data_IF_259623041231
#
_entry.id   IF_259623041231
#
_cell.length_a   1.000
_cell.length_b   1.000
_cell.length_c   1.000
_cell.angle_alpha   90.00
_cell.angle_beta   90.00
_cell.angle_gamma   90.00
#
_symmetry.space_group_name_H-M   'P 1'
#
loop_
_entity.id
_entity.type
_entity.pdbx_description
1 polymer ?
#
# COMPACT_ATOMS: atom_id res chain seq x y z
N UNK A 1 4.12 12.57 3.48
CA UNK A 1 3.17 11.79 4.98
C UNK A 1 3.09 10.26 4.23
N UNK A 2 4.09 9.85 4.76
CA UNK A 2 4.23 8.19 4.57
C UNK A 2 2.86 7.60 4.65
N UNK A 3 2.11 7.90 5.61
CA UNK A 3 0.95 6.89 6.08
C UNK A 3 1.81 5.40 6.68
N UNK A 4 3.07 5.23 7.13
CA UNK A 4 3.59 4.62 7.36
C UNK A 4 3.59 4.73 9.24
N UNK A 5 3.78 3.85 9.96
CA UNK A 5 3.93 3.36 11.00
C UNK A 5 5.08 2.26 12.28
N UNK A 6 5.21 2.91 13.27
CA UNK A 6 6.33 2.00 14.34
C UNK A 6 7.64 2.14 13.44
N UNK A 7 7.96 1.46 12.37
CA UNK A 7 9.63 1.41 12.04
C UNK A 7 9.87 2.47 10.91
N UNK A 8 11.22 2.63 11.20
CA UNK A 8 11.71 3.68 10.00
C UNK A 8 12.07 2.37 8.62
N UNK A 9 12.23 3.63 7.63
CA UNK A 9 12.39 2.49 6.25
C UNK A 9 13.39 3.74 5.74
N UNK A 10 13.33 3.19 4.31
CA UNK A 10 14.28 4.03 2.88
C UNK A 10 13.23 4.27 2.14
N UNK A 11 13.04 5.45 2.49
CA UNK A 11 12.71 6.55 0.68
C UNK A 11 13.30 6.17 -0.27
N UNK A 12 12.76 5.82 -1.32
CA UNK A 12 13.32 5.91 -2.76
C UNK A 12 12.24 6.34 -3.72
N UNK A 13 13.03 7.17 -5.04
CA UNK A 13 12.04 7.26 -5.92
C UNK A 13 11.36 6.08 -6.42
N UNK A 14 10.35 6.11 -7.43
CA UNK A 14 9.58 4.92 -7.82
C UNK A 14 10.19 4.30 -9.08
N UNK A 15 10.71 5.27 -9.68
CA UNK A 15 11.31 5.03 -10.88
C UNK A 15 12.81 4.72 -10.55
N UNK A 16 13.95 4.86 -9.61
CA UNK A 16 14.79 4.24 -9.13
C UNK A 16 14.79 2.72 -8.38
N UNK A 17 13.44 2.40 -7.75
CA UNK A 17 13.10 0.78 -7.27
C UNK A 17 12.90 0.14 -8.47
N UNK A 18 11.87 0.26 -9.71
CA UNK A 18 11.95 -0.15 -10.54
C UNK A 18 12.80 -0.73 -11.32
N UNK A 19 14.02 0.33 -11.56
CA UNK A 19 15.48 0.06 -12.10
C UNK A 19 15.72 -0.88 -11.21
N UNK A 20 15.56 -1.25 -9.96
CA UNK A 20 16.57 -1.53 -8.78
C UNK A 20 15.38 -3.16 -9.01
N UNK A 21 14.92 -3.51 -9.60
CA UNK A 21 13.88 -4.57 -9.19
C UNK A 21 12.88 -4.28 -7.13
N UNK A 22 12.11 -3.55 -6.94
CA UNK A 22 11.78 -3.02 -6.21
C UNK A 22 10.29 -3.39 -6.56
N UNK A 23 9.67 -3.85 -5.29
CA UNK A 23 8.15 -3.54 -5.53
C UNK A 23 7.58 -2.12 -4.88
N UNK A 24 6.76 -1.48 -5.84
CA UNK A 24 6.93 0.06 -5.27
C UNK A 24 5.51 0.31 -4.74
N UNK A 25 4.82 -0.69 -4.69
CA UNK A 25 3.36 -0.77 -3.81
C UNK A 25 3.24 -2.03 -2.37
N UNK A 26 3.91 -1.29 -1.73
CA UNK A 26 3.77 -1.62 0.04
C UNK A 26 2.22 -1.84 0.36
N UNK A 27 1.61 -2.76 0.59
CA UNK A 27 0.53 -3.00 1.57
C UNK A 27 0.44 -4.07 2.24
N UNK A 28 -0.50 -4.36 2.92
CA UNK A 28 -0.97 -5.42 4.22
C UNK A 28 -0.46 -6.64 3.67
N UNK A 29 -1.09 -6.56 2.22
CA UNK A 29 -0.36 -8.31 1.46
C UNK A 29 0.89 -8.26 0.89
N UNK A 30 1.24 -6.93 0.65
CA UNK A 30 2.37 -6.93 -0.08
C UNK A 30 3.81 -6.53 0.97
N UNK A 31 4.67 -6.86 1.45
CA UNK A 31 5.49 -6.94 2.45
C UNK A 31 6.43 -6.00 1.59
N UNK A 32 7.20 -5.42 2.33
CA UNK A 32 8.42 -4.26 1.65
C UNK A 32 9.31 -5.18 1.43
N UNK A 33 10.43 -4.68 0.25
CA UNK A 33 11.81 -5.52 0.29
C UNK A 33 13.07 -4.61 1.11
N UNK A 34 13.79 -5.49 2.11
CA UNK A 34 14.64 -5.06 2.64
C UNK A 34 15.90 -4.36 1.70
N UNK A 35 16.38 -3.30 2.29
CA UNK A 35 17.74 -3.19 1.96
C UNK A 35 19.03 -3.10 2.43
N UNK A 36 19.76 -3.16 2.09
CA UNK A 36 21.40 -2.61 3.20
C UNK A 36 21.84 -1.88 2.60
N UNK A 37 22.00 -0.36 3.44
CA UNK A 37 22.31 1.00 3.32
C UNK A 37 23.57 1.13 3.74
N UNK A 38 24.68 1.27 2.83
CA UNK A 38 26.05 1.33 3.38
C UNK A 38 26.11 2.93 3.45
N UNK A 39 26.41 4.01 4.23
CA UNK A 39 26.85 4.97 4.47
C UNK A 39 28.00 5.35 5.44
N UNK A 40 29.15 6.25 5.00
CA UNK A 40 30.18 6.70 6.38
C UNK A 40 30.71 5.66 6.81
N UNK A 41 31.31 3.88 6.20
CA UNK A 41 31.65 3.14 7.27
C UNK A 41 30.48 2.04 8.33
N UNK A 42 29.50 3.23 7.74
CA UNK A 42 28.04 2.55 8.71
C UNK A 42 26.91 1.92 7.97
N UNK A 43 26.49 0.37 8.62
CA UNK A 43 25.78 -0.38 7.68
C UNK A 43 23.99 -0.27 8.58
N UNK A 44 23.26 -0.04 7.93
CA UNK A 44 21.81 -0.26 8.19
C UNK A 44 20.92 -1.40 7.34
N UNK A 45 19.97 -2.12 7.95
CA UNK A 45 19.17 -2.81 6.67
C UNK A 45 17.53 -2.10 6.99
N UNK A 46 16.81 -2.07 6.28
CA UNK A 46 15.59 -0.98 6.24
C UNK A 46 14.65 -1.27 5.31
N UNK A 47 13.52 -1.45 5.34
CA UNK A 47 12.47 -1.89 4.10
C UNK A 47 12.21 -0.45 3.43
N UNK A 48 12.42 -0.98 1.90
CA UNK A 48 12.46 0.43 1.10
C UNK A 48 11.00 0.18 0.65
N UNK A 49 10.89 1.65 0.59
CA UNK A 49 9.14 2.45 0.31
C UNK A 49 9.27 3.34 -1.04
N UNK A 50 8.15 3.52 -1.60
CA UNK A 50 8.56 4.45 -2.83
C UNK A 50 8.31 5.77 -2.10
N UNK A 51 8.73 6.49 -2.68
CA UNK A 51 8.35 8.24 -2.01
C UNK A 51 8.21 8.86 -3.55
N UNK A 52 6.80 9.00 -3.90
CA UNK A 52 6.64 10.12 -4.99
C UNK A 52 7.23 11.65 -4.87
N UNK A 53 7.89 11.87 -5.88
CA UNK A 53 8.61 13.47 -6.10
C UNK A 53 9.54 13.38 -5.80
N UNK A 54 10.20 12.52 -4.98
CA UNK A 54 11.78 12.41 -4.52
C UNK A 54 12.82 12.38 -5.48
N UNK A 55 14.00 13.28 -5.57
CA UNK A 55 14.87 13.40 -6.30
C UNK A 55 15.22 12.09 -6.88
N UNK A 56 15.52 11.40 -7.70
CA UNK A 56 16.56 10.07 -8.63
C UNK A 56 17.90 10.36 -7.61
N UNK A 57 18.20 8.82 -7.56
CA UNK A 57 19.66 8.67 -6.85
C UNK A 57 19.99 9.05 -5.59
N UNK A 58 18.55 9.53 -5.20
CA UNK A 58 18.63 10.05 -3.56
C UNK A 58 17.58 8.87 -2.43
N UNK A 59 17.99 8.58 -1.43
CA UNK A 59 17.03 7.83 -0.69
C UNK A 59 17.28 8.87 1.29
N UNK A 60 16.21 8.75 1.67
CA UNK A 60 16.01 9.19 2.61
C UNK A 60 15.85 8.50 4.01
N UNK A 61 16.30 8.50 5.24
CA UNK A 61 16.27 7.65 5.98
C UNK A 61 15.57 8.62 7.29
N UNK A 62 14.27 8.17 8.28
CA UNK A 62 13.78 8.78 9.27
C UNK A 62 14.81 8.35 10.59
N UNK A 63 15.26 9.24 11.29
CA UNK A 63 16.41 9.56 12.24
C UNK A 63 15.20 9.21 13.49
N UNK A 64 15.35 8.73 15.03
CA UNK A 64 14.77 8.55 16.41
C UNK A 64 14.78 7.00 16.65
N UNK A 65 14.85 6.07 15.85
CA UNK A 65 14.52 4.47 15.74
C UNK A 65 15.36 4.01 16.11
N UNK A 66 15.03 2.48 16.17
CA UNK A 66 16.36 1.48 16.80
C UNK A 66 16.96 1.53 18.41
N UNK A 67 15.77 2.12 19.24
CA UNK A 67 15.83 2.46 20.97
C UNK A 67 16.03 1.17 21.67
N UNK A 68 16.63 1.38 22.36
CA UNK A 68 16.51 -0.19 23.28
C UNK A 68 16.37 -0.08 24.65
N UNK A 69 16.18 1.31 24.70
CA UNK A 69 15.10 1.31 26.49
C UNK A 69 14.33 2.43 26.32
N UNK A 70 13.21 1.97 25.61
CA UNK A 70 11.84 2.68 25.00
C UNK A 70 10.94 2.10 25.49
N UNK A 71 11.13 1.07 26.40
CA UNK A 71 9.51 0.32 26.97
C UNK A 71 9.42 -0.62 26.15
N UNK A 72 8.19 -1.20 26.52
CA UNK A 72 8.00 -3.09 25.57
C UNK A 72 7.56 -2.56 24.35
N UNK A 73 6.87 -1.23 23.93
CA UNK A 73 6.49 -1.35 22.71
C UNK A 73 7.69 -0.30 21.70
N UNK A 74 8.82 0.07 22.52
CA UNK A 74 9.42 0.69 21.49
C UNK A 74 10.98 0.30 21.83
N UNK A 75 11.21 -1.07 22.28
CA UNK A 75 12.60 -1.65 21.86
C UNK A 75 12.76 -2.35 20.61
N UNK A 76 14.08 -1.73 20.23
CA UNK A 76 14.16 -2.83 18.65
C UNK A 76 12.83 -2.80 17.88
N UNK A 77 12.71 -1.42 17.59
CA UNK A 77 11.77 -1.14 16.66
C UNK A 77 12.77 -0.31 15.53
N UNK A 78 12.55 -0.02 14.21
CA UNK A 78 13.63 0.02 13.23
C UNK A 78 15.00 0.12 13.83
N UNK A 79 15.72 0.90 12.82
CA UNK A 79 17.44 0.95 13.04
C UNK A 79 17.70 2.41 13.32
N UNK A 80 19.01 2.31 14.07
CA UNK A 80 19.41 3.76 14.48
C UNK A 80 20.51 3.79 13.27
N UNK A 81 19.62 4.93 13.01
CA UNK A 81 20.20 6.12 11.66
C UNK A 81 21.19 7.33 12.21
N UNK A 82 21.70 7.71 13.06
CA UNK A 82 22.19 8.63 13.87
C UNK A 82 23.55 8.75 13.54
N UNK A 83 24.00 6.84 13.49
CA UNK A 83 25.65 6.69 13.09
C UNK A 83 25.92 7.04 11.71
N UNK A 84 25.17 7.31 10.94
CA UNK A 84 25.07 7.79 9.33
C UNK A 84 25.01 9.06 9.13
N UNK A 85 24.90 10.17 10.49
CA UNK A 85 25.05 11.54 10.46
C UNK A 85 26.85 12.01 10.56
N UNK A 86 26.67 12.73 10.25
CA UNK A 86 28.29 13.41 10.25
C UNK A 86 28.36 14.85 11.18
N UNK A 87 29.78 14.88 12.11
CA UNK A 87 29.86 15.70 12.64
C UNK A 87 30.92 16.63 12.32
N UNK A 88 30.35 17.73 11.63
CA UNK A 88 32.01 18.93 11.58
C UNK A 88 31.39 20.12 11.90
N UNK A 89 32.32 21.12 12.72
CA UNK A 89 32.30 22.11 12.95
C UNK A 89 31.92 22.40 13.83
N UNK A 90 31.30 22.27 14.87
CA UNK A 90 30.36 22.22 15.91
C UNK A 90 28.64 21.56 15.24
N UNK A 91 28.45 21.51 14.12
CA UNK A 91 27.31 21.20 13.44
C UNK A 91 26.62 19.77 13.06
N UNK A 92 26.08 19.19 13.30
CA UNK A 92 25.68 18.58 12.75
C UNK A 92 24.84 18.14 11.57
N UNK A 93 25.34 17.44 10.29
CA UNK A 93 25.14 17.25 9.22
C UNK A 93 24.32 15.89 8.76
N UNK A 94 23.18 15.66 7.75
CA UNK A 94 22.11 15.26 7.50
C UNK A 94 22.22 14.23 6.60
N UNK A 95 23.23 14.46 5.49
CA UNK A 95 23.11 14.56 3.91
C UNK A 95 24.59 13.73 4.15
N UNK A 96 24.98 12.52 3.59
CA UNK A 96 26.09 11.61 3.11
C UNK A 96 26.05 11.68 1.21
N UNK A 97 27.15 11.49 1.15
CA UNK A 97 26.99 11.27 -0.41
C UNK A 97 28.16 10.28 -0.13
N UNK A 98 28.03 8.90 -1.32
CA UNK A 98 28.52 8.13 -1.59
C UNK A 98 27.94 6.51 -1.11
N UNK A 99 26.67 7.10 -0.81
CA UNK A 99 25.89 5.98 -0.52
C UNK A 99 25.61 4.65 -1.24
N UNK A 100 25.75 3.30 -0.68
CA UNK A 100 25.16 2.44 -1.47
C UNK A 100 24.12 1.42 -1.02
N UNK A 101 23.54 1.41 -1.69
CA UNK A 101 21.67 0.21 -0.99
C UNK A 101 22.08 -0.76 -2.10
N UNK A 102 21.72 -1.88 -1.40
CA UNK A 102 22.19 -2.99 -2.06
C UNK A 102 20.45 -4.36 -1.52
N UNK A 103 19.68 -4.69 -2.31
CA UNK A 103 18.43 -5.54 -2.22
C UNK A 103 18.78 -7.18 -1.46
N UNK A 104 18.87 -7.04 -0.24
CA UNK A 104 18.70 -8.39 0.11
C UNK A 104 17.95 -9.35 -0.18
N UNK A 105 16.92 -9.62 -0.51
CA UNK A 105 16.34 -10.79 -0.97
C UNK A 105 15.06 -10.67 0.09
N UNK A 106 15.09 -10.30 1.37
CA UNK A 106 14.47 -10.43 2.33
C UNK A 106 13.16 -9.29 2.36
N UNK A 107 11.89 -9.86 2.82
CA UNK A 107 10.93 -8.72 2.73
C UNK A 107 10.21 -8.48 4.59
N UNK A 108 9.96 -7.64 4.81
CA UNK A 108 9.20 -6.97 5.65
C UNK A 108 8.18 -6.22 5.73
N UNK A 109 7.27 -7.15 6.71
CA UNK A 109 5.81 -6.74 6.93
C UNK A 109 5.59 -5.24 7.42
N UNK A 110 5.50 -4.22 6.70
CA UNK A 110 5.32 -3.08 7.13
C UNK A 110 3.98 -2.29 7.53
N UNK A 111 3.82 -2.07 8.71
CA UNK A 111 2.45 -1.02 9.28
C UNK A 111 2.27 -0.28 8.26
N UNK A 112 1.66 0.01 7.72
CA UNK A 112 1.15 0.83 6.36
C UNK A 112 -0.27 0.88 6.67
N UNK A 113 -1.36 2.41 7.04
CA UNK A 113 -2.52 2.35 7.00
C UNK A 113 -3.26 3.29 5.74
N UNK A 114 -4.24 3.56 5.42
CA UNK A 114 -4.78 3.96 4.35
C UNK A 114 -4.18 2.61 3.08
N UNK A 115 -4.74 1.43 3.05
CA UNK A 115 -3.90 0.93 2.13
C UNK A 115 -5.08 0.91 0.96
N UNK A 116 -5.93 1.45 0.75
CA UNK A 116 -7.36 0.96 0.15
C UNK A 116 -7.39 2.16 -0.82
N UNK A 117 -6.42 2.76 -1.38
CA UNK A 117 -6.46 3.26 -2.56
C UNK A 117 -6.84 2.99 -3.91
N UNK A 118 -6.70 1.24 -4.37
CA UNK A 118 -7.15 0.92 -5.03
C UNK A 118 -8.22 -0.17 -4.80
N UNK A 119 -9.04 -0.31 -5.90
CA UNK A 119 -10.51 -1.07 -5.56
C UNK A 119 -9.75 -2.81 -5.79
N UNK A 120 -8.28 -2.60 -5.33
CA UNK A 120 -8.28 -4.16 -5.70
C UNK A 120 -8.60 -5.16 -6.45
N UNK A 121 -9.29 -5.02 -7.62
CA UNK A 121 -9.54 -5.55 -8.78
C UNK A 121 -11.39 -5.77 -8.36
N UNK A 122 -11.62 -5.91 -7.45
CA UNK A 122 -13.20 -5.50 -7.36
C UNK A 122 -14.15 -4.53 -7.98
N UNK A 123 -15.33 -4.71 -8.55
CA UNK A 123 -15.70 -3.72 -9.80
C UNK A 123 -16.58 -2.83 -8.66
N UNK A 124 -15.95 -1.92 -7.53
CA UNK A 124 -17.03 -0.95 -7.42
C UNK A 124 -17.26 -0.19 -8.05
N UNK A 125 -16.43 0.55 -8.65
CA UNK A 125 -16.74 0.87 -10.06
C UNK A 125 -16.72 0.86 -11.00
N UNK A 126 -17.64 1.11 -12.14
CA UNK A 126 -18.13 0.56 -13.64
C UNK A 126 -17.61 1.51 -14.42
N UNK A 127 -16.61 1.25 -15.01
CA UNK A 127 -16.19 2.08 -16.08
C UNK A 127 -16.49 1.26 -17.42
N UNK A 128 -16.53 2.33 -18.72
CA UNK A 128 -16.68 1.64 -19.98
C UNK A 128 -16.85 3.04 -20.79
N UNK A 129 -16.66 2.78 -22.29
CA UNK A 129 -17.02 3.22 -23.58
C UNK A 129 -18.33 3.25 -24.11
N UNK A 130 -18.82 4.27 -24.48
CA UNK A 130 -20.43 4.27 -25.17
C UNK A 130 -20.26 3.00 -26.48
N UNK A 131 -19.55 2.73 -27.06
CA UNK A 131 -19.27 1.99 -27.64
C UNK A 131 -19.84 0.32 -27.35
N UNK A 132 -18.83 -0.03 -25.85
CA UNK A 132 -19.00 -0.95 -25.29
C UNK A 132 -20.42 -1.06 -24.40
N UNK A 133 -20.80 0.32 -23.86
CA UNK A 133 -22.15 0.38 -23.27
C UNK A 133 -23.31 0.25 -24.46
N UNK A 134 -23.23 0.52 -25.76
CA UNK A 134 -24.89 0.45 -26.48
C UNK A 134 -24.78 -0.97 -27.09
N UNK A 135 -23.45 -2.19 -26.86
CA UNK A 135 -23.53 -3.49 -27.63
C UNK A 135 -23.83 -4.40 -26.23
N UNK A 136 -23.30 -4.38 -24.94
CA UNK A 136 -23.61 -4.92 -23.72
C UNK A 136 -25.21 -5.00 -24.00
N UNK A 137 -25.32 -6.51 -23.84
CA UNK A 137 -26.87 -7.57 -23.11
C UNK A 137 -26.23 -6.58 -21.42
N UNK A 138 -27.71 -5.74 -21.36
CA UNK A 138 -27.92 -5.50 -19.82
C UNK A 138 -29.00 -6.56 -18.79
N UNK A 139 -29.19 -7.22 -19.76
CA UNK A 139 -30.29 -8.33 -18.94
C UNK A 139 -29.08 -9.78 -18.31
N UNK A 140 -27.63 -9.82 -18.72
CA UNK A 140 -26.78 -10.94 -18.54
C UNK A 140 -26.08 -10.31 -17.42
N UNK A 141 -26.46 -11.18 -16.36
CA UNK A 141 -26.56 -10.88 -15.05
C UNK A 141 -24.88 -11.17 -14.62
N UNK A 142 -23.96 -12.18 -15.71
CA UNK A 142 -22.88 -12.72 -15.13
C UNK A 142 -21.62 -11.80 -16.20
N UNK A 143 -22.12 -11.22 -17.30
CA UNK A 143 -20.80 -10.36 -17.95
C UNK A 143 -21.56 -9.46 -18.73
N UNK A 144 -22.66 -8.95 -18.64
CA UNK A 144 -23.20 -7.92 -18.84
C UNK A 144 -22.28 -6.42 -18.13
N UNK A 145 -23.57 -5.53 -18.04
CA UNK A 145 -23.04 -3.93 -17.80
C UNK A 145 -22.63 -3.78 -16.35
N UNK A 146 -23.66 -4.73 -15.13
CA UNK A 146 -23.13 -4.60 -13.95
C UNK A 146 -23.20 -6.25 -13.04
N UNK A 147 -22.04 -7.02 -13.32
CA UNK A 147 -22.27 -8.47 -13.15
C UNK A 147 -22.19 -8.55 -11.62
N UNK A 148 -23.05 -9.82 -11.28
CA UNK A 148 -23.30 -10.00 -9.76
C UNK A 148 -22.14 -10.34 -9.70
N UNK A 149 -21.30 -10.15 -8.95
CA UNK A 149 -20.15 -10.67 -8.07
C UNK A 149 -20.24 -12.66 -7.89
N UNK A 150 -19.68 -13.15 -8.23
CA UNK A 150 -19.07 -14.92 -8.13
C UNK A 150 -18.50 -15.28 -6.94
N UNK A 151 -18.88 -15.84 -5.77
CA UNK A 151 -18.12 -16.01 -4.43
C UNK A 151 -17.95 -17.52 -3.85
N UNK A 152 -16.86 -18.17 -3.70
CA UNK A 152 -17.32 -19.12 -3.05
C UNK A 152 -18.13 -19.63 -2.10
N UNK A 153 -18.75 -20.53 -1.99
CA UNK A 153 -19.22 -20.64 -0.58
C UNK A 153 -18.78 -21.50 0.06
N UNK A 154 -19.24 -21.80 1.34
CA UNK A 154 -18.54 -22.73 2.59
C UNK A 154 -17.89 -23.82 2.27
N UNK A 155 -18.69 -24.92 0.76
CA UNK A 155 -18.72 -25.86 0.42
C UNK A 155 -17.47 -25.82 -0.70
N UNK A 156 -17.18 -24.67 -1.13
CA UNK A 156 -16.05 -24.20 -2.31
C UNK A 156 -16.79 -24.33 -3.37
N UNK A 157 -18.58 -24.42 -3.84
CA UNK A 157 -19.57 -24.03 -4.75
C UNK A 157 -18.79 -22.62 -5.39
N UNK A 158 -19.31 -22.14 -6.53
CA UNK A 158 -19.67 -20.66 -7.15
C UNK A 158 -20.88 -20.53 -7.06
N UNK A 159 -21.37 -19.65 -6.01
CA UNK A 159 -22.58 -18.98 -5.77
C UNK A 159 -22.27 -17.38 -5.76
N UNK A 160 -23.55 -16.69 -6.79
CA UNK A 160 -23.81 -15.65 -6.98
C UNK A 160 -23.54 -14.85 -5.59
N UNK A 161 -23.38 -13.85 -5.32
CA UNK A 161 -23.15 -12.96 -3.87
C UNK A 161 -24.73 -12.65 -3.30
N UNK A 162 -25.50 -12.49 -4.35
CA UNK A 162 -27.05 -12.13 -4.13
C UNK A 162 -27.85 -13.85 -3.12
N UNK A 163 -27.16 -14.62 -3.22
CA UNK A 163 -27.63 -16.00 -2.93
C UNK A 163 -26.91 -16.48 -1.58
N UNK A 164 -25.82 -15.54 -1.34
CA UNK A 164 -25.00 -15.79 -0.14
C UNK A 164 -25.56 -15.13 1.24
N UNK A 165 -27.10 -14.13 1.01
CA UNK A 165 -27.07 -13.23 1.92
C UNK A 165 -27.41 -14.02 3.06
N UNK A 166 -27.57 -13.81 4.37
CA UNK A 166 -27.63 -14.23 5.53
C UNK A 166 -29.02 -13.77 6.02
N UNK A 167 -29.43 -12.67 5.71
CA UNK A 167 -31.06 -12.70 5.52
C UNK A 167 -31.97 -12.76 4.95
N UNK A 168 -33.10 -13.23 5.05
CA UNK A 168 -34.09 -13.46 4.09
C UNK A 168 -34.38 -12.18 3.92
N UNK A 169 -35.14 -11.97 3.14
CA UNK A 169 -35.37 -10.56 2.34
C UNK A 169 -36.75 -9.97 3.36
N UNK A 170 -36.47 -9.11 4.01
CA UNK A 170 -37.60 -8.30 5.16
C UNK A 170 -38.61 -7.94 4.48
N UNK A 171 -39.22 -8.56 5.08
CA UNK A 171 -41.09 -8.32 4.45
C UNK A 171 -41.61 -7.15 4.97
N UNK A 172 -41.07 -5.65 3.89
CA UNK A 172 -41.80 -4.57 4.51
C UNK A 172 -40.78 -3.57 4.36
N UNK A 173 -39.56 -3.84 3.33
CA UNK A 173 -39.16 -3.06 3.34
C UNK A 173 -39.51 -2.20 1.58
N UNK A 174 -39.97 -3.35 1.07
CA UNK A 174 -40.94 -3.18 -0.60
C UNK A 174 -42.43 -2.64 -0.29
N UNK A 175 -42.69 -2.00 1.26
CA UNK A 175 -44.10 -1.27 0.89
C UNK A 175 -43.17 0.36 1.29
N UNK A 176 -41.94 0.84 1.18
CA UNK A 176 -41.60 2.08 1.62
C UNK A 176 -41.40 2.63 0.29
N UNK A 177 -41.08 3.90 0.81
CA UNK A 177 -40.28 4.50 -0.31
C UNK A 177 -39.14 4.97 -0.51
N UNK A 178 -38.28 4.59 -1.40
CA UNK A 178 -37.26 4.12 -1.77
C UNK A 178 -36.65 6.16 -2.49
N UNK A 179 -35.14 6.03 -1.70
CA UNK A 179 -34.66 6.88 -2.09
C UNK A 179 -33.51 6.95 -2.98
N UNK A 180 -33.19 7.89 -4.02
CA UNK A 180 -32.12 7.52 -4.98
C UNK A 180 -31.57 9.12 -5.15
N UNK A 181 -30.04 8.92 -5.40
CA UNK A 181 -29.36 9.98 -5.52
C UNK A 181 -28.84 9.99 -6.79
N UNK A 182 -28.69 11.06 -7.86
CA UNK A 182 -27.90 11.12 -8.87
C UNK A 182 -27.29 12.62 -8.67
N UNK A 183 -25.78 12.39 -8.58
CA UNK A 183 -24.55 13.54 -8.07
C UNK A 183 -23.90 13.72 -9.46
N UNK A 184 -24.45 14.60 -10.43
CA UNK A 184 -23.58 15.84 -11.35
C UNK A 184 -22.14 16.20 -10.39
N UNK A 185 -21.20 15.79 -11.16
CA UNK A 185 -19.70 16.04 -10.57
C UNK A 185 -19.09 17.26 -11.53
N UNK A 186 -19.99 17.63 -12.67
CA UNK A 186 -19.51 18.74 -13.24
C UNK A 186 -19.55 20.09 -12.89
#
# INVERSE_FOLDING_TARGET
ISRISWDNYITMNPADMLDQGYETRTAQETPAHLAKVLAGGQEVTLPVVAAPGQKRNTIGIALGYGRTEAGKAGNGIGQNAYSMSTFKSGNVGYGVTGVSVEKTGETYAIASIQTHHTMMGRKIVNETNVTTYKNVDRSDKQNGWNPIPVLKNAFGEETPMGELDLWSAQPGIARHHFWGMSIDLN
#
